data_IF_239688461058
#
_entry.id   IF_239688461058
#
_cell.length_a   1.000
_cell.length_b   1.000
_cell.length_c   1.000
_cell.angle_alpha   90.00
_cell.angle_beta   90.00
_cell.angle_gamma   90.00
#
_symmetry.space_group_name_H-M   'P 1'
#
loop_
_entity.id
_entity.type
_entity.pdbx_description
1 polymer ?
#
# COMPACT_ATOMS: atom_id res chain seq x y z
N UNK A 1 3.68 14.99 -25.67
CA UNK A 1 2.30 15.50 -25.65
C UNK A 1 2.04 15.38 -24.18
N UNK A 2 1.83 16.13 -22.72
CA UNK A 2 1.47 15.40 -21.61
C UNK A 2 -0.01 14.87 -21.94
N UNK A 3 -0.09 13.63 -21.02
CA UNK A 3 -1.32 13.17 -21.18
C UNK A 3 -2.25 13.46 -20.27
N UNK A 4 -3.59 14.37 -20.65
CA UNK A 4 -4.32 14.90 -19.90
C UNK A 4 -5.20 13.93 -19.26
N UNK A 5 -5.00 13.85 -17.59
CA UNK A 5 -5.87 12.68 -16.61
C UNK A 5 -6.97 13.51 -16.67
N UNK A 6 -8.13 12.48 -16.81
CA UNK A 6 -8.86 12.82 -16.58
C UNK A 6 -9.55 12.95 -14.51
N UNK A 7 -10.65 13.90 -14.42
CA UNK A 7 -10.31 14.46 -12.93
C UNK A 7 -10.54 13.05 -11.67
N UNK A 8 -9.61 13.23 -10.85
CA UNK A 8 -9.59 11.72 -9.94
C UNK A 8 -10.92 11.33 -9.54
N UNK A 9 -11.70 12.32 -8.93
CA UNK A 9 -12.70 11.80 -8.52
C UNK A 9 -13.89 10.68 -9.22
N UNK A 10 -13.22 11.17 -10.75
CA UNK A 10 -13.86 10.47 -12.01
C UNK A 10 -13.45 9.15 -12.30
N UNK A 11 -12.23 8.42 -11.84
CA UNK A 11 -11.35 7.55 -11.68
C UNK A 11 -11.38 6.61 -10.56
N UNK A 12 -12.05 7.03 -9.67
CA UNK A 12 -12.13 5.93 -8.36
C UNK A 12 -13.17 5.26 -8.56
N UNK A 13 -14.47 5.57 -8.58
CA UNK A 13 -15.54 4.12 -8.79
C UNK A 13 -15.06 2.92 -9.87
N UNK A 14 -14.57 3.52 -10.90
CA UNK A 14 -14.16 2.33 -11.86
C UNK A 14 -12.80 1.94 -11.46
N UNK A 15 -11.26 1.98 -10.71
CA UNK A 15 -10.71 1.95 -9.65
C UNK A 15 -10.85 0.80 -8.89
N UNK A 16 -11.79 1.03 -7.79
CA UNK A 16 -11.75 0.34 -6.77
C UNK A 16 -13.52 -1.16 -7.65
N UNK A 17 -13.78 -0.52 -8.12
CA UNK A 17 -14.25 -1.89 -9.15
C UNK A 17 -13.17 -2.74 -9.45
N UNK A 18 -12.34 -2.00 -10.29
CA UNK A 18 -10.89 -2.95 -10.76
C UNK A 18 -10.23 -3.77 -9.41
N UNK A 19 -10.29 -3.48 -8.46
CA UNK A 19 -9.49 -3.78 -7.42
C UNK A 19 -10.45 -4.91 -6.41
N UNK A 20 -11.80 -4.92 -7.02
CA UNK A 20 -12.52 -5.79 -6.51
C UNK A 20 -12.72 -7.11 -7.28
N UNK A 21 -12.03 -6.96 -8.64
CA UNK A 21 -12.37 -8.00 -9.40
C UNK A 21 -11.51 -8.81 -9.82
N UNK A 22 -10.33 -7.96 -8.98
CA UNK A 22 -8.40 -8.42 -9.04
C UNK A 22 -8.44 -8.98 -7.72
N UNK A 23 -9.65 -8.27 -6.33
CA UNK A 23 -9.79 -9.29 -5.21
C UNK A 23 -10.11 -10.63 -5.09
N UNK A 24 -11.25 -10.39 -6.62
CA UNK A 24 -11.88 -12.18 -6.61
C UNK A 24 -11.25 -13.15 -7.40
N UNK A 25 -10.01 -12.73 -8.09
CA UNK A 25 -9.32 -13.55 -8.71
C UNK A 25 -8.46 -14.11 -7.54
N UNK A 26 -7.96 -13.38 -7.03
CA UNK A 26 -6.99 -13.58 -5.71
C UNK A 26 -7.74 -14.62 -4.58
N UNK A 27 -8.94 -14.34 -4.62
CA UNK A 27 -9.85 -15.13 -3.65
C UNK A 27 -9.91 -16.62 -3.84
N UNK A 28 -10.41 -16.54 -5.11
CA UNK A 28 -10.57 -17.95 -6.03
C UNK A 28 -9.70 -18.67 -5.92
N UNK A 29 -8.05 -18.54 -5.93
CA UNK A 29 -7.31 -19.25 -5.86
C UNK A 29 -6.91 -19.63 -4.23
N UNK A 30 -6.75 -18.19 -3.60
CA UNK A 30 -7.15 -18.23 -2.15
C UNK A 30 -7.93 -19.92 -1.47
N UNK A 31 -9.04 -19.90 -2.25
CA UNK A 31 -9.92 -20.57 -1.91
C UNK A 31 -9.49 -22.14 -1.95
N UNK A 32 -8.60 -22.53 -3.01
CA UNK A 32 -8.01 -23.81 -3.73
C UNK A 32 -7.01 -24.26 -2.45
N UNK A 33 -6.78 -25.42 -2.49
CA UNK A 33 -5.55 -26.51 -2.16
C UNK A 33 -4.34 -26.40 -2.82
N UNK A 34 -3.31 -25.22 -2.93
CA UNK A 34 -2.39 -24.83 -3.42
C UNK A 34 -1.33 -25.30 -2.55
N UNK A 35 -0.13 -26.44 -2.82
CA UNK A 35 0.71 -26.19 -2.18
C UNK A 35 2.14 -25.56 -2.17
N UNK A 36 2.54 -25.35 -1.58
CA UNK A 36 4.21 -24.37 -1.77
C UNK A 36 5.00 -25.56 -2.05
N UNK A 37 5.16 -26.23 -3.58
CA UNK A 37 6.22 -26.59 -3.73
C UNK A 37 7.40 -25.54 -4.15
N UNK A 38 8.91 -25.67 -3.07
CA UNK A 38 9.84 -25.40 -2.85
C UNK A 38 10.52 -25.74 -4.43
N UNK A 39 10.52 -24.57 -5.15
CA UNK A 39 11.76 -24.41 -5.84
C UNK A 39 12.46 -23.14 -5.35
N UNK A 40 14.04 -23.71 -5.18
CA UNK A 40 15.32 -23.02 -4.48
C UNK A 40 15.29 -21.72 -4.97
N UNK A 41 14.40 -21.20 -5.99
CA UNK A 41 14.78 -19.74 -6.53
C UNK A 41 13.61 -18.88 -6.90
N UNK A 42 12.42 -18.96 -5.92
CA UNK A 42 10.77 -18.57 -6.16
C UNK A 42 10.68 -17.88 -4.85
N UNK A 43 10.07 -16.70 -4.66
CA UNK A 43 9.31 -15.95 -4.00
C UNK A 43 8.36 -16.21 -4.94
N UNK A 44 7.27 -16.90 -3.78
CA UNK A 44 5.79 -17.68 -4.66
C UNK A 44 5.21 -16.92 -5.38
N UNK A 45 5.99 -16.63 -6.61
CA UNK A 45 4.83 -16.06 -7.48
C UNK A 45 3.59 -16.67 -7.64
N UNK A 46 2.56 -16.50 -7.84
CA UNK A 46 1.47 -17.53 -7.50
C UNK A 46 0.55 -17.39 -8.77
N UNK A 47 -0.50 -18.33 -8.84
CA UNK A 47 -1.18 -17.84 -10.23
C UNK A 47 -2.25 -16.62 -9.65
N UNK A 48 -2.24 -16.16 -8.46
CA UNK A 48 -3.34 -15.44 -8.27
C UNK A 48 -2.73 -13.98 -8.27
N UNK A 49 -0.69 -13.88 -8.71
CA UNK A 49 -0.58 -12.53 -8.91
C UNK A 49 -0.83 -12.40 -10.34
N UNK A 50 -0.29 -13.29 -10.97
CA UNK A 50 -0.27 -13.13 -12.26
C UNK A 50 -2.05 -13.04 -13.11
N UNK A 51 -2.91 -13.40 -12.88
CA UNK A 51 -4.48 -13.29 -13.16
C UNK A 51 -4.60 -12.03 -12.48
N UNK A 52 -4.52 -11.63 -11.83
CA UNK A 52 -5.11 -10.48 -10.77
C UNK A 52 -4.44 -8.94 -11.45
N UNK A 53 -2.79 -9.33 -11.44
CA UNK A 53 -1.78 -8.63 -12.84
C UNK A 53 -2.51 -8.07 -14.07
N UNK A 54 -3.03 -9.19 -14.49
CA UNK A 54 -3.20 -9.40 -15.93
C UNK A 54 -4.80 -8.24 -16.08
N UNK A 55 -5.59 -8.37 -15.02
CA UNK A 55 -6.94 -7.88 -14.67
C UNK A 55 -6.31 -6.60 -14.80
N UNK A 56 -6.13 -6.10 -13.59
CA UNK A 56 -5.30 -4.87 -13.43
C UNK A 56 -4.51 -4.00 -14.69
N UNK A 57 -4.15 -4.45 -15.56
CA UNK A 57 -3.19 -4.03 -16.23
C UNK A 57 -4.06 -3.78 -17.71
N UNK A 58 -5.07 -4.76 -18.01
CA UNK A 58 -5.99 -4.38 -18.96
C UNK A 58 -7.68 -3.74 -18.47
N UNK A 59 -7.48 -3.46 -17.19
CA UNK A 59 -8.45 -2.57 -16.69
C UNK A 59 -7.80 -0.74 -16.82
N UNK A 60 -6.59 -0.38 -16.41
CA UNK A 60 -5.98 0.29 -16.30
C UNK A 60 -6.02 1.36 -17.69
N UNK A 61 -5.18 0.04 -18.76
CA UNK A 61 -5.19 0.82 -20.02
C UNK A 61 -6.62 1.46 -20.90
N UNK A 62 -7.67 0.89 -20.24
CA UNK A 62 -8.77 1.11 -20.53
C UNK A 62 -9.38 2.74 -20.01
N UNK A 63 -9.06 3.07 -18.84
CA UNK A 63 -9.11 3.88 -18.20
C UNK A 63 -8.33 4.98 -18.90
N UNK A 64 -7.35 5.10 -18.79
CA UNK A 64 -6.51 6.02 -19.37
C UNK A 64 -5.38 5.64 -19.86
N UNK A 65 -5.73 5.38 -21.62
CA UNK A 65 -5.11 4.54 -22.66
C UNK A 65 -3.62 5.83 -22.76
N UNK A 66 -2.24 5.22 -22.87
CA UNK A 66 -1.59 6.15 -22.84
C UNK A 66 -0.59 6.10 -21.68
N UNK A 67 -1.11 5.86 -20.10
CA UNK A 67 -0.32 6.12 -19.02
C UNK A 67 0.56 5.00 -19.16
N UNK A 68 1.47 5.33 -18.20
CA UNK A 68 2.57 4.21 -17.93
C UNK A 68 2.04 3.66 -16.56
N UNK A 69 2.21 2.15 -16.59
CA UNK A 69 1.99 1.14 -15.69
C UNK A 69 3.36 0.58 -15.40
N UNK A 70 3.73 0.76 -13.93
CA UNK A 70 4.43 -0.19 -13.08
C UNK A 70 4.12 -1.01 -12.86
N UNK A 71 4.34 -2.24 -12.69
CA UNK A 71 3.44 -3.30 -12.13
C UNK A 71 4.85 -4.43 -11.71
N UNK A 72 4.27 -5.41 -10.64
CA UNK A 72 5.50 -6.00 -10.21
C UNK A 72 6.26 -7.41 -10.59
N UNK A 73 5.19 -7.60 -11.01
CA UNK A 73 5.32 -9.11 -11.54
C UNK A 73 5.81 -8.93 -13.46
N UNK A 74 5.33 -7.84 -14.26
CA UNK A 74 5.77 -7.20 -15.41
C UNK A 74 7.41 -6.60 -15.28
N UNK A 75 7.45 -5.63 -13.96
CA UNK A 75 9.20 -5.85 -14.02
C UNK A 75 10.00 -6.66 -13.70
N UNK A 76 9.52 -7.87 -12.90
CA UNK A 76 10.16 -9.23 -12.85
C UNK A 76 10.43 -9.54 -13.95
N UNK A 77 9.45 -9.73 -15.02
CA UNK A 77 9.38 -10.02 -16.22
C UNK A 77 10.68 -9.57 -17.00
N UNK A 78 11.17 -8.40 -16.52
CA UNK A 78 12.23 -7.51 -17.32
C UNK A 78 11.18 -6.60 -18.29
N UNK A 79 9.92 -6.08 -18.11
CA UNK A 79 8.63 -5.12 -18.88
C UNK A 79 8.99 -3.98 -17.79
N UNK A 80 10.05 -3.54 -18.04
CA UNK A 80 9.98 -1.70 -17.57
C UNK A 80 9.76 -0.92 -18.27
N UNK A 81 8.29 -0.10 -17.76
CA UNK A 81 8.18 1.07 -19.39
C UNK A 81 9.04 2.00 -18.62
N UNK A 82 9.11 2.72 -19.89
CA UNK A 82 9.60 4.21 -19.64
C UNK A 82 9.19 5.58 -19.13
N UNK A 83 9.75 5.76 -18.00
CA UNK A 83 8.67 7.04 -17.32
C UNK A 83 9.49 8.32 -17.81
N UNK A 84 8.47 9.26 -18.20
CA UNK A 84 8.72 10.47 -18.69
C UNK A 84 8.70 11.39 -17.46
N UNK A 85 9.86 12.12 -16.79
CA UNK A 85 9.82 13.03 -16.18
C UNK A 85 8.37 13.51 -16.01
N UNK A 86 7.67 13.69 -14.75
CA UNK A 86 6.81 14.20 -14.44
C UNK A 86 5.77 14.12 -14.80
N UNK A 87 5.45 13.41 -15.98
CA UNK A 87 4.08 12.47 -16.19
C UNK A 87 3.46 11.41 -15.19
N UNK A 88 2.70 11.66 -15.37
CA UNK A 88 1.58 10.64 -14.52
C UNK A 88 1.74 9.44 -15.29
N UNK A 89 1.59 7.85 -13.88
CA UNK A 89 2.19 6.94 -13.78
C UNK A 89 1.15 5.73 -12.87
N UNK A 90 0.82 4.75 -13.10
CA UNK A 90 0.38 3.97 -12.34
C UNK A 90 1.08 2.49 -12.00
N UNK A 91 1.04 2.78 -10.19
CA UNK A 91 2.13 1.61 -9.72
C UNK A 91 0.94 0.62 -8.60
N UNK A 92 1.37 -0.47 -9.66
CA UNK A 92 -0.09 -1.80 -8.97
C UNK A 92 1.48 -2.58 -7.75
N UNK A 93 1.02 -3.11 -7.22
CA UNK A 93 1.40 -4.57 -6.65
C UNK A 93 -0.20 -5.22 -6.85
N UNK A 94 -0.37 -6.73 -7.72
CA UNK A 94 -1.44 -7.31 -7.40
C UNK A 94 -1.92 -7.98 -6.45
N UNK A 95 -0.67 -8.54 -5.38
CA UNK A 95 -0.82 -9.55 -4.31
C UNK A 95 0.14 -9.00 -3.52
N UNK A 96 0.31 -7.77 -2.59
CA UNK A 96 0.97 -7.69 -1.97
C UNK A 96 0.84 -8.98 -0.46
N UNK A 97 1.97 -9.22 -0.05
CA UNK A 97 2.17 -10.27 1.01
C UNK A 97 1.83 -11.62 1.02
N UNK A 98 2.28 -11.67 -0.37
CA UNK A 98 3.15 -13.09 -0.86
C UNK A 98 2.82 -14.10 0.52
N UNK A 99 3.72 -13.56 1.11
CA UNK A 99 4.14 -14.67 2.56
C UNK A 99 2.72 -14.94 3.61
N UNK A 100 2.13 -14.08 3.61
CA UNK A 100 0.55 -14.03 4.34
C UNK A 100 -0.14 -14.50 3.72
N UNK A 101 -0.48 -14.66 2.05
CA UNK A 101 -1.18 -15.56 1.04
C UNK A 101 -0.96 -16.64 1.74
N UNK A 102 0.52 -17.37 1.27
CA UNK A 102 0.78 -18.57 1.63
C UNK A 102 0.56 -18.99 3.18
N UNK A 103 0.75 -18.10 4.28
CA UNK A 103 0.42 -18.65 5.46
C UNK A 103 -1.06 -18.91 5.84
N UNK A 104 -1.80 -18.28 4.59
CA UNK A 104 -3.49 -18.38 5.36
C UNK A 104 -3.94 -17.73 6.29
N UNK A 105 -3.07 -16.17 6.60
CA UNK A 105 -3.29 -15.55 7.66
C UNK A 105 -4.06 -14.14 7.27
N UNK A 106 -4.24 -14.22 6.01
CA UNK A 106 -5.44 -13.24 5.21
C UNK A 106 -5.00 -11.73 5.20
N UNK A 107 -4.03 -11.21 5.78
CA UNK A 107 -3.31 -10.05 5.58
C UNK A 107 -2.25 -10.02 4.61
N UNK A 108 -3.28 -10.25 3.36
CA UNK A 108 -2.57 -9.48 1.80
C UNK A 108 -3.63 -8.57 1.56
N UNK A 109 -2.82 -7.66 0.51
CA UNK A 109 -3.70 -6.82 -0.25
C UNK A 109 -3.33 -6.30 -2.18
N UNK A 110 -4.49 -5.82 -2.58
CA UNK A 110 -4.55 -5.65 -4.17
C UNK A 110 -3.92 -4.10 -3.93
N UNK A 111 -2.74 -3.24 -4.40
CA UNK A 111 -2.84 -1.63 -4.03
C UNK A 111 -2.59 -1.68 -5.77
N UNK A 112 -3.47 -0.33 -5.98
CA UNK A 112 -2.80 0.41 -6.94
C UNK A 112 -3.00 1.59 -6.76
N UNK A 113 -2.19 2.51 -7.13
CA UNK A 113 -1.66 4.29 -7.17
C UNK A 113 -1.23 4.24 -8.31
N UNK A 114 -1.72 5.96 -8.65
CA UNK A 114 -2.05 7.05 -9.88
C UNK A 114 -0.77 7.61 -8.83
N UNK A 115 0.73 7.86 -9.39
CA UNK A 115 1.61 9.00 -9.45
C UNK A 115 1.94 10.07 -10.09
N UNK A 116 1.72 11.50 -9.85
CA UNK A 116 1.96 12.67 -10.03
C UNK A 116 2.92 13.14 -9.82
N UNK A 117 3.76 13.72 -10.67
CA UNK A 117 5.02 14.66 -9.97
C UNK A 117 5.58 13.70 -8.70
N UNK A 118 6.12 12.36 -9.03
CA UNK A 118 6.70 11.94 -7.89
C UNK A 118 5.94 11.52 -7.00
N UNK A 119 4.24 11.76 -6.64
CA UNK A 119 3.59 11.56 -5.62
C UNK A 119 2.77 11.04 -5.77
N UNK A 120 1.92 9.87 -4.76
CA UNK A 120 0.85 9.25 -4.93
C UNK A 120 -0.57 10.48 -4.97
N UNK A 121 -1.37 10.46 -5.91
CA UNK A 121 -2.24 11.50 -5.29
C UNK A 121 -4.03 10.60 -5.74
N UNK A 122 -3.90 9.48 -5.81
CA UNK A 122 -4.84 8.63 -5.62
C UNK A 122 -4.59 6.71 -5.49
N UNK A 123 -5.05 6.61 -4.45
CA UNK A 123 -4.61 4.94 -4.31
C UNK A 123 -5.93 4.13 -4.18
N UNK A 124 -5.88 3.15 -4.43
CA UNK A 124 -7.09 1.94 -3.69
C UNK A 124 -6.39 0.39 -3.33
N UNK A 125 -6.19 0.41 -2.24
CA UNK A 125 -5.53 -1.16 -1.22
C UNK A 125 -7.09 -1.78 -1.04
N UNK A 126 -7.15 -2.84 -1.51
CA UNK A 126 -8.35 -4.08 -1.10
C UNK A 126 -7.54 -5.28 -0.28
N UNK A 127 -7.86 -5.31 0.64
CA UNK A 127 -8.02 -6.57 2.09
C UNK A 127 -9.12 -7.62 1.57
N UNK A 128 -8.73 -8.70 0.56
CA UNK A 128 -10.08 -9.17 0.01
C UNK A 128 -10.52 -9.99 1.17
N UNK A 129 -9.48 -10.87 2.11
CA UNK A 129 -9.78 -11.72 3.06
C UNK A 129 -9.77 -10.80 4.50
N UNK A 130 -9.99 -9.93 4.52
CA UNK A 130 -10.25 -9.20 5.62
C UNK A 130 -11.36 -8.43 6.00
N UNK A 131 -12.24 -8.74 7.00
CA UNK A 131 -13.49 -7.85 6.90
C UNK A 131 -15.51 -8.53 6.84
N UNK A 132 -14.70 -9.62 6.51
CA UNK A 132 -15.97 -10.62 5.70
C UNK A 132 -15.95 -10.37 4.51
N UNK A 133 -17.41 -10.64 3.86
CA UNK A 133 -17.70 -11.23 2.34
C UNK A 133 -16.65 -9.84 1.26
N UNK A 134 -16.79 -9.75 0.82
CA UNK A 134 -16.25 -8.73 -0.28
C UNK A 134 -14.27 -7.88 0.19
N UNK A 135 -14.45 -8.38 1.20
CA UNK A 135 -13.06 -7.82 2.11
C UNK A 135 -13.24 -6.58 2.26
N UNK A 136 -12.26 -5.94 2.65
CA UNK A 136 -12.27 -4.82 3.28
C UNK A 136 -11.30 -3.19 2.55
N UNK A 137 -11.45 -2.38 1.45
CA UNK A 137 -11.60 -1.43 0.79
C UNK A 137 -11.06 -0.25 1.26
N UNK A 138 -9.95 0.22 0.98
CA UNK A 138 -9.32 1.42 1.24
C UNK A 138 -9.00 2.47 0.20
N UNK A 139 -9.83 3.96 0.19
CA UNK A 139 -9.47 4.09 -0.72
C UNK A 139 -9.17 6.05 -0.20
N UNK A 140 -8.25 7.00 -1.41
CA UNK A 140 -8.19 7.93 -0.92
C UNK A 140 -7.46 8.28 -1.64
N UNK A 141 -7.97 10.10 -2.21
CA UNK A 141 -7.10 11.10 -3.65
C UNK A 141 -7.08 12.42 -2.58
N UNK A 142 -5.55 12.45 -2.56
CA UNK A 142 -4.76 13.29 -2.29
C UNK A 142 -5.71 14.83 -2.47
N UNK A 143 -5.51 15.56 -1.15
CA UNK A 143 -5.99 17.03 -1.03
C UNK A 143 -8.19 16.94 -1.32
N UNK A 144 -8.67 15.87 -1.02
CA UNK A 144 -10.02 16.26 -0.82
C UNK A 144 -10.29 14.53 0.46
N UNK A 145 -10.44 12.94 0.18
CA UNK A 145 -10.71 12.56 1.24
C UNK A 145 -10.24 11.05 0.82
N UNK A 146 -10.12 10.38 1.90
CA UNK A 146 -10.02 8.61 2.10
C UNK A 146 -11.51 8.30 2.70
N UNK A 147 -11.60 7.24 2.12
CA UNK A 147 -12.60 5.99 2.59
C UNK A 147 -11.93 4.59 3.33
N UNK A 148 -12.94 4.30 3.85
CA UNK A 148 -12.78 2.39 3.95
C UNK A 148 -14.52 2.05 3.63
N UNK A 149 -14.63 0.87 3.17
CA UNK A 149 -15.89 0.01 3.19
C UNK A 149 -15.44 -0.99 2.94
N UNK A 150 -16.58 -1.67 3.93
CA UNK A 150 -16.31 -3.37 4.46
C UNK A 150 -17.69 -3.94 4.54
N UNK A 151 -18.06 -4.95 5.53
CA UNK A 151 -19.65 -5.27 5.36
C UNK A 151 -20.46 -4.18 6.67
N UNK A 152 -20.02 -3.07 7.30
CA UNK A 152 -20.93 -2.49 7.70
C UNK A 152 -21.00 -0.95 6.63
N UNK A 153 -20.66 -0.99 5.69
CA UNK A 153 -20.63 -0.30 4.60
C UNK A 153 -19.98 0.91 4.47
N UNK A 154 -19.52 2.06 3.75
CA UNK A 154 -18.24 2.97 3.26
C UNK A 154 -18.85 4.02 4.17
N UNK A 155 -17.34 4.61 4.18
CA UNK A 155 -17.21 5.65 5.51
C UNK A 155 -16.15 6.60 5.42
N UNK A 156 -16.22 7.48 5.55
CA UNK A 156 -14.52 8.59 5.34
C UNK A 156 -13.98 7.86 6.19
N UNK A 157 -12.49 7.71 6.15
CA UNK A 157 -12.10 8.09 7.28
C UNK A 157 -10.84 9.15 7.64
N UNK A 158 -10.20 8.97 9.36
CA UNK A 158 -9.18 9.98 9.10
C UNK A 158 -8.19 9.52 10.22
N UNK A 159 -6.87 9.82 10.32
CA UNK A 159 -6.07 10.11 11.14
C UNK A 159 -6.91 10.62 12.45
N UNK A 160 -6.10 9.72 13.83
CA UNK A 160 -6.34 10.01 14.53
C UNK A 160 -5.48 11.30 15.32
N UNK A 161 -6.23 11.70 16.30
CA UNK A 161 -5.23 12.93 16.94
C UNK A 161 -4.48 11.93 18.11
N UNK A 162 -3.22 12.83 18.04
CA UNK A 162 -2.30 11.98 19.26
C UNK A 162 -2.55 10.89 20.74
N UNK A 163 -2.73 10.42 21.02
CA UNK A 163 -3.44 10.05 22.14
C UNK A 163 -2.97 10.52 23.18
N UNK A 164 -2.78 10.97 24.45
CA UNK A 164 -2.44 11.23 25.69
C UNK A 164 -1.82 9.83 26.64
N UNK A 165 -2.20 9.11 26.14
CA UNK A 165 -2.02 7.44 26.73
C UNK A 165 -0.45 7.16 26.36
N UNK A 166 -0.46 7.56 25.19
CA UNK A 166 1.17 7.24 23.87
C UNK A 166 0.41 6.25 22.94
N UNK A 167 1.23 6.48 22.10
CA UNK A 167 1.20 6.02 20.76
C UNK A 167 0.71 4.37 20.31
N UNK A 168 0.22 3.73 19.23
CA UNK A 168 0.18 2.44 18.95
C UNK A 168 1.03 2.37 17.76
N UNK A 169 1.75 1.73 17.73
CA UNK A 169 2.78 1.72 16.57
C UNK A 169 2.89 0.49 16.16
N UNK A 170 3.07 0.24 14.85
CA UNK A 170 2.92 -0.83 13.57
C UNK A 170 4.18 -1.65 13.57
N UNK A 171 4.46 -2.84 13.37
CA UNK A 171 5.46 -3.63 13.48
C UNK A 171 4.77 -4.24 12.13
N UNK A 172 6.48 -4.54 11.12
CA UNK A 172 6.26 -5.79 10.04
C UNK A 172 6.16 -7.32 11.00
N UNK A 173 5.00 -7.75 10.28
CA UNK A 173 4.52 -9.34 10.99
C UNK A 173 6.07 -10.42 10.16
N UNK A 174 6.82 -10.03 9.06
CA UNK A 174 7.60 -11.40 8.56
C UNK A 174 8.77 -10.32 8.25
N UNK A 175 8.93 -9.16 8.30
CA UNK A 175 10.44 -8.53 8.69
C UNK A 175 10.50 -7.25 8.75
N UNK A 176 11.97 -7.76 9.35
CA UNK A 176 12.60 -6.70 10.63
C UNK A 176 13.50 -7.11 11.65
N UNK A 177 14.31 -6.29 11.77
CA UNK A 177 15.05 -6.44 13.51
C UNK A 177 14.09 -5.79 14.12
N UNK A 178 13.84 -6.28 15.36
CA UNK A 178 12.71 -5.73 16.70
C UNK A 178 13.89 -4.89 17.45
N UNK A 179 14.93 -5.39 17.23
CA UNK A 179 16.11 -4.36 18.34
C UNK A 179 16.41 -2.74 17.50
N UNK A 180 16.67 -2.91 16.57
CA UNK A 180 16.62 -1.90 15.74
C UNK A 180 15.52 -0.99 15.41
N UNK A 181 14.06 -1.70 15.23
CA UNK A 181 13.41 -0.85 14.91
C UNK A 181 12.84 -0.16 16.47
N UNK A 182 13.06 -1.05 17.54
CA UNK A 182 12.53 -0.01 18.95
C UNK A 182 14.12 0.78 19.25
N UNK A 183 15.12 0.94 18.65
CA UNK A 183 15.87 1.69 19.02
C UNK A 183 15.39 2.72 18.37
N UNK A 184 15.25 3.18 16.78
CA UNK A 184 14.59 3.78 15.73
C UNK A 184 13.56 4.74 16.91
N UNK A 185 12.55 3.46 17.14
CA UNK A 185 10.81 4.13 17.45
C UNK A 185 11.92 5.45 18.97
N UNK A 186 12.66 5.05 19.62
CA UNK A 186 13.00 5.26 20.76
C UNK A 186 13.72 6.93 20.66
N UNK A 187 14.91 6.64 19.56
CA UNK A 187 14.86 7.41 18.73
C UNK A 187 14.59 8.97 18.23
N UNK A 188 13.40 8.17 17.39
CA UNK A 188 12.33 9.09 16.72
C UNK A 188 11.63 9.77 17.67
N UNK A 189 10.90 9.55 18.46
CA UNK A 189 10.09 9.95 19.57
C UNK A 189 11.02 11.04 20.22
N UNK A 190 12.49 10.45 20.68
CA UNK A 190 12.65 11.73 21.64
C UNK A 190 12.66 12.71 20.66
N UNK A 191 13.13 12.85 19.38
CA UNK A 191 13.42 13.75 18.67
C UNK A 191 12.42 14.68 17.85
N UNK A 192 11.07 13.88 17.90
CA UNK A 192 10.19 14.75 17.28
C UNK A 192 8.77 14.83 17.94
N UNK A 193 8.52 13.86 19.40
CA UNK A 193 7.55 14.23 20.47
C UNK A 193 7.89 13.90 21.25
N UNK A 194 8.70 14.61 22.20
CA UNK A 194 9.49 14.57 23.34
C UNK A 194 7.89 14.35 24.62
N UNK A 195 8.31 13.54 25.23
CA UNK A 195 7.22 13.07 26.48
C UNK A 195 6.37 12.00 25.93
N UNK A 196 6.35 11.81 24.48
CA UNK A 196 5.17 10.71 24.00
C UNK A 196 6.67 9.26 23.88
N UNK A 197 5.45 8.08 24.42
CA UNK A 197 5.87 7.16 24.57
C UNK A 197 5.16 6.08 23.89
N UNK A 198 5.42 4.65 23.47
CA UNK A 198 4.71 3.48 22.60
C UNK A 198 3.60 3.25 24.00
N UNK A 199 2.61 3.19 23.62
CA UNK A 199 1.43 2.32 24.83
C UNK A 199 1.10 0.83 24.10
N UNK A 200 1.10 1.22 22.89
CA UNK A 200 0.75 -1.05 22.05
C UNK A 200 1.54 -0.44 21.06
N UNK A 201 1.74 -2.07 20.88
CA UNK A 201 2.95 -2.23 19.47
C UNK A 201 2.02 -3.42 18.92
N UNK A 202 1.77 -3.42 17.53
CA UNK A 202 0.81 -4.26 17.03
C UNK A 202 1.80 -4.55 15.64
N UNK A 203 0.82 -5.62 15.01
CA UNK A 203 1.77 -5.86 13.11
C UNK A 203 0.32 -6.33 13.01
N UNK A 204 0.88 -6.17 11.17
CA UNK A 204 0.17 -6.50 10.69
C UNK A 204 0.77 -6.72 8.94
N UNK A 205 0.07 -7.44 7.91
CA UNK A 205 0.64 -7.79 6.65
C UNK A 205 0.52 -6.60 6.07
N UNK A 206 1.15 -6.71 4.81
CA UNK A 206 1.20 -5.96 3.24
C UNK A 206 0.77 -4.85 3.61
N UNK A 207 -0.28 -3.29 2.94
CA UNK A 207 -0.17 -2.15 3.06
C UNK A 207 -1.29 -1.74 4.15
N UNK A 208 -1.63 -2.98 4.67
CA UNK A 208 -2.74 -2.59 5.62
C UNK A 208 -2.11 -1.61 6.45
N UNK A 209 -1.12 -2.13 7.14
CA UNK A 209 -0.40 -0.92 8.11
C UNK A 209 -1.00 0.69 7.74
N UNK A 210 0.01 1.09 6.16
CA UNK A 210 -0.91 2.17 6.24
C UNK A 210 -2.17 2.48 6.43
N UNK A 211 -2.78 1.51 5.76
CA UNK A 211 -4.84 1.73 6.11
C UNK A 211 -5.43 1.60 7.61
N UNK A 212 -4.31 1.13 8.19
CA UNK A 212 -4.71 1.07 9.96
C UNK A 212 -4.66 2.40 10.47
N UNK A 213 -3.21 3.19 10.40
CA UNK A 213 -2.75 4.72 10.78
C UNK A 213 -4.41 5.37 9.94
N UNK A 214 -4.19 5.39 8.27
CA UNK A 214 -5.20 6.24 8.40
C UNK A 214 -6.94 6.01 8.78
N UNK A 215 -6.90 4.94 8.85
CA UNK A 215 -8.65 4.56 9.64
C UNK A 215 -8.48 5.22 11.37
N UNK A 216 -7.41 5.72 11.78
CA UNK A 216 -7.22 6.26 13.56
C UNK A 216 -6.36 5.14 14.15
N UNK A 217 -6.74 3.79 13.51
CA UNK A 217 -6.40 2.73 14.77
C UNK A 217 -4.82 2.46 15.06
N UNK A 218 -3.98 2.75 14.15
CA UNK A 218 -2.45 3.26 14.82
C UNK A 218 -1.87 4.76 14.46
N UNK A 219 -0.83 5.02 14.83
CA UNK A 219 -0.35 6.33 15.23
C UNK A 219 1.08 5.93 13.88
N UNK A 220 1.67 5.18 14.51
CA UNK A 220 3.25 4.95 13.70
C UNK A 220 3.71 3.97 13.33
N UNK A 221 4.35 3.79 11.92
CA UNK A 221 4.79 2.71 11.10
C UNK A 221 5.91 3.02 10.68
N UNK A 222 7.39 2.60 11.36
CA UNK A 222 9.04 2.88 10.89
C UNK A 222 8.64 1.44 9.89
N UNK A 223 9.37 1.50 8.44
CA UNK A 223 9.69 0.68 7.92
C UNK A 223 11.33 0.58 7.61
N UNK A 224 12.40 -0.37 7.73
CA UNK A 224 13.55 -0.50 8.26
C UNK A 224 14.10 -1.05 6.96
N UNK A 225 13.42 -2.35 6.67
CA UNK A 225 13.73 -3.36 5.59
C UNK A 225 13.05 -2.89 4.58
N UNK A 226 13.46 -3.54 3.37
CA UNK A 226 13.62 -3.33 2.09
C UNK A 226 12.20 -3.17 1.16
N UNK A 227 11.54 -2.85 1.05
CA UNK A 227 10.15 -2.49 0.07
C UNK A 227 10.15 -1.71 -0.99
N UNK A 228 9.30 -2.38 -2.21
CA UNK A 228 9.11 -1.71 -3.26
C UNK A 228 8.40 -0.52 -3.44
N UNK A 229 8.27 0.21 -4.44
CA UNK A 229 7.35 1.61 -4.38
C UNK A 229 5.58 1.32 -4.59
N UNK A 230 5.46 0.12 -5.73
CA UNK A 230 4.53 -0.22 -5.35
C UNK A 230 3.41 -1.24 -4.12
N UNK A 231 4.33 -1.79 -3.02
CA UNK A 231 3.97 -2.14 -1.86
C UNK A 231 3.34 -1.19 -0.79
N UNK A 232 3.91 0.39 -1.48
CA UNK A 232 3.60 1.22 -0.58
C UNK A 232 2.87 2.72 -0.95
N UNK A 233 2.77 2.79 -2.64
CA UNK A 233 2.02 4.35 -2.75
C UNK A 233 0.36 4.03 -2.69
N UNK A 234 -0.06 3.05 -2.66
CA UNK A 234 -1.33 2.92 -2.67
C UNK A 234 -2.12 3.26 -1.16
N UNK A 235 -1.04 2.93 -0.14
CA UNK A 235 -1.46 2.93 1.12
C UNK A 235 -1.23 4.25 1.22
N UNK A 236 0.23 4.85 0.88
CA UNK A 236 0.38 6.33 1.48
C UNK A 236 -0.55 7.39 0.55
N UNK A 237 -1.26 6.91 -0.20
CA UNK A 237 -2.41 7.82 -1.04
C UNK A 237 -3.33 8.16 -0.06
N UNK A 238 -3.76 6.76 0.52
CA UNK A 238 -4.91 6.47 1.15
C UNK A 238 -4.63 7.24 2.58
N UNK A 239 -3.61 7.37 3.21
CA UNK A 239 -2.86 7.78 4.49
C UNK A 239 -2.90 9.42 4.37
N UNK A 240 -2.21 9.70 3.41
CA UNK A 240 -1.92 11.08 2.74
C UNK A 240 -3.63 11.88 2.94
N UNK A 241 -4.45 11.55 2.14
CA UNK A 241 -5.97 11.77 2.16
C UNK A 241 -6.70 11.64 3.13
N UNK A 242 -6.22 10.64 4.08
CA UNK A 242 -6.43 10.48 6.12
C UNK A 242 -6.14 11.79 6.25
N UNK A 243 -5.26 12.84 6.06
CA UNK A 243 -4.87 13.67 7.18
C UNK A 243 -2.67 13.21 7.85
N UNK A 244 -2.51 12.14 7.50
CA UNK A 244 -1.34 11.51 7.56
C UNK A 244 -0.25 11.68 7.17
N UNK A 245 1.10 11.28 6.85
CA UNK A 245 2.40 11.40 6.29
C UNK A 245 2.92 10.37 5.97
N UNK A 246 3.78 10.02 4.91
CA UNK A 246 5.22 9.13 4.84
C UNK A 246 6.15 9.99 4.91
N UNK A 247 7.17 9.83 5.34
CA UNK A 247 8.48 10.49 5.19
C UNK A 247 9.71 9.45 4.97
N UNK A 248 10.96 10.12 4.47
CA UNK A 248 12.09 9.18 4.76
C UNK A 248 12.43 9.14 6.41
N UNK A 249 13.05 7.63 6.49
CA UNK A 249 13.82 7.50 8.11
C UNK A 249 14.99 8.45 8.20
N UNK A 250 15.50 8.56 7.41
CA UNK A 250 16.90 9.48 7.38
C UNK A 250 16.68 10.72 7.91
N UNK A 251 15.34 11.34 7.54
CA UNK A 251 14.97 12.80 7.84
C UNK A 251 15.01 13.88 6.82
N UNK A 252 15.38 12.97 5.28
CA UNK A 252 15.66 13.66 4.37
C UNK A 252 14.46 14.03 3.34
N UNK A 253 13.20 14.22 3.99
CA UNK A 253 11.63 14.68 3.51
C UNK A 253 11.02 13.44 2.97
N UNK A 254 10.04 14.07 2.35
CA UNK A 254 8.86 13.05 1.68
C UNK A 254 9.85 11.67 1.04
N UNK A 255 8.65 10.84 1.21
CA UNK A 255 8.84 9.58 -0.30
C UNK A 255 8.74 10.39 -1.36
N UNK A 256 9.66 10.04 -2.31
CA UNK A 256 9.25 10.41 -4.23
C UNK A 256 9.07 8.96 -4.73
N UNK A 257 8.41 8.91 -5.37
CA UNK A 257 8.30 7.75 -6.45
C UNK A 257 8.71 8.04 -8.02
N UNK A 258 8.82 6.91 -8.63
CA UNK A 258 9.59 6.94 -10.15
C UNK A 258 10.91 6.44 -9.90
N UNK A 259 11.22 6.17 -9.10
CA UNK A 259 12.70 6.38 -8.71
C UNK A 259 13.90 5.32 -9.52
N UNK A 260 14.97 5.00 -10.43
CA UNK A 260 15.32 4.03 -11.10
C UNK A 260 14.95 2.62 -9.63
N UNK A 261 14.65 1.38 -10.51
CA UNK A 261 14.41 0.47 -9.67
C UNK A 261 13.34 0.09 -8.96
N UNK A 262 12.33 0.80 -8.66
CA UNK A 262 11.62 1.77 -7.47
C UNK A 262 11.27 0.98 -6.60
N UNK A 263 12.87 1.05 -5.92
CA UNK A 263 13.26 0.14 -4.63
C UNK A 263 12.67 1.70 -3.75
N UNK A 264 12.11 1.59 -2.50
CA UNK A 264 12.08 2.54 -2.00
C UNK A 264 13.11 2.46 -0.65
N UNK A 265 13.58 3.46 -0.50
CA UNK A 265 14.15 3.96 1.35
C UNK A 265 13.52 3.67 1.46
N UNK A 266 14.14 3.03 3.54
CA UNK A 266 13.14 2.90 4.58
C UNK A 266 12.87 4.45 4.88
N UNK A 267 11.14 4.53 5.61
CA UNK A 267 10.61 5.22 5.37
C UNK A 267 9.23 5.24 7.13
N UNK A 268 9.29 6.30 7.70
CA UNK A 268 8.46 6.07 8.82
C UNK A 268 6.65 6.88 8.18
N UNK A 269 5.64 5.97 8.32
CA UNK A 269 4.31 6.38 7.96
C UNK A 269 3.99 6.90 9.44
N UNK A 270 3.11 7.94 9.16
CA UNK A 270 2.38 9.17 10.41
C UNK A 270 1.39 9.07 10.17
N UNK A 271 0.46 9.23 11.53
CA UNK A 271 -0.89 9.64 11.84
C UNK A 271 -1.72 10.73 11.74
N UNK A 272 -0.39 11.79 11.48
CA UNK A 272 -0.35 13.65 11.85
C UNK A 272 0.40 14.36 11.46
#
# INVERSE_FOLDING_TARGET
MSVLLPPLLTLLPPLERLARDAGACVMAVYATAFSVQGKADASPVTLADQQAEALILAGLRRLTPGLAIVAEEDVAAGHVPALLAGEPFWLVDPLDGTREFVARNGEFTVNIALIQQGRPVLGVVLAPAVGGPGGTLYSGIDGQAAWMEDGAGRRTIHCRALPAEGLTVLASRSHGDAAAQDAFITAYLARHLPGQRVAHTGSAGSSLKLCRIAAGQADLYPRLGRTMEWDIAAGHAVLAAAGGRVERADGAGPLVYGKPGFESPHFVALGW
#
